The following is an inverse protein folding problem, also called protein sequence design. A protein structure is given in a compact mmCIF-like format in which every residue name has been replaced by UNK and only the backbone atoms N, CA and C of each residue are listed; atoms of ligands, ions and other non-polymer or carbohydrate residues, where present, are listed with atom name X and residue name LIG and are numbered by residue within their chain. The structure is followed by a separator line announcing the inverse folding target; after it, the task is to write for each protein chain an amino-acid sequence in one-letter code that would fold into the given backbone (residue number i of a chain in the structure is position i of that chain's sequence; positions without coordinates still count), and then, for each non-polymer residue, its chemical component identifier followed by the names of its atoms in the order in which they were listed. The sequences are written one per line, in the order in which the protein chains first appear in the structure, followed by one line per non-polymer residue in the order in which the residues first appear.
data_IF_606675993128
#
_entry.id   IF_606675993128
#
_cell.length_a   1.000
_cell.length_b   1.000
_cell.length_c   1.000
_cell.angle_alpha   90.00
_cell.angle_beta   90.00
_cell.angle_gamma   90.00
#
_symmetry.space_group_name_H-M   'P 1'
#
loop_
_entity.id
_entity.type
_entity.pdbx_description
1 polymer ?
#
# COMPACT_ATOMS: atom_id res chain seq x y z
N UNK A 1 1.74 4.44 8.23
CA UNK A 1 0.98 4.94 7.40
C UNK A 1 0.11 4.04 7.06
N UNK A 2 -1.18 4.48 7.12
CA UNK A 2 -2.29 3.12 6.34
C UNK A 2 -2.03 3.47 4.89
N UNK A 3 -2.39 2.50 3.95
CA UNK A 3 -2.79 2.18 3.18
C UNK A 3 -3.52 3.49 2.34
N UNK A 4 -4.32 4.07 2.77
CA UNK A 4 -4.80 5.87 2.62
C UNK A 4 -4.55 6.96 2.73
N UNK A 5 -3.41 6.73 3.65
CA UNK A 5 -2.68 8.06 3.77
C UNK A 5 -1.86 7.69 2.41
N UNK A 6 -1.20 6.71 2.01
CA UNK A 6 -0.45 6.76 1.37
C UNK A 6 -0.99 7.08 -0.65
N UNK A 7 -1.66 6.86 -0.82
CA UNK A 7 -2.93 7.61 -1.69
C UNK A 7 -3.16 8.80 -1.94
N UNK A 8 -3.36 9.11 -0.76
CA UNK A 8 -4.00 10.71 -0.64
C UNK A 8 -2.36 11.78 -0.88
N UNK A 9 -1.62 11.30 -0.57
CA UNK A 9 -0.48 12.19 -0.58
C UNK A 9 0.08 12.20 -2.15
N UNK A 10 0.14 10.84 -2.60
CA UNK A 10 -0.27 10.53 -3.89
C UNK A 10 -0.74 11.34 -4.94
N UNK A 11 -2.20 11.48 -4.53
CA UNK A 11 -2.82 12.25 -5.20
C UNK A 11 -2.98 13.73 -4.92
N UNK A 12 -2.52 14.36 -3.89
CA UNK A 12 -2.01 15.75 -3.51
C UNK A 12 -1.22 16.40 -4.24
N UNK A 13 0.26 15.59 -4.33
CA UNK A 13 1.41 15.85 -5.07
C UNK A 13 1.74 15.93 -6.80
N UNK A 14 0.12 14.24 -7.11
CA UNK A 14 -0.31 14.97 -8.77
C UNK A 14 -0.80 15.88 -8.70
N UNK A 15 -1.68 16.74 -7.47
CA UNK A 15 -2.89 17.74 -8.51
C UNK A 15 -1.39 19.04 -7.93
N UNK A 16 -0.52 19.16 -7.43
CA UNK A 16 0.28 20.15 -7.81
C UNK A 16 1.21 20.00 -9.23
N UNK A 17 1.65 18.80 -9.13
CA UNK A 17 2.69 18.70 -9.96
C UNK A 17 1.76 18.94 -11.80
N UNK A 18 0.46 18.55 -11.75
CA UNK A 18 -0.05 19.06 -12.85
C UNK A 18 -1.16 20.56 -13.32
N UNK A 19 -0.81 21.31 -11.80
CA UNK A 19 -1.09 22.34 -11.87
C UNK A 19 -0.12 23.68 -12.99
N UNK A 20 -0.51 24.59 -13.57
CA UNK A 20 0.22 25.01 -14.52
C UNK A 20 0.70 26.06 -13.23
N UNK A 21 1.57 27.69 -13.87
CA UNK A 21 2.21 28.31 -13.11
C UNK A 21 1.21 29.30 -12.39
N UNK A 22 0.52 30.06 -13.24
CA UNK A 22 -0.59 30.83 -12.62
C UNK A 22 -2.43 30.21 -12.52
N UNK A 23 -1.89 28.96 -12.08
CA UNK A 23 -3.24 27.86 -11.30
C UNK A 23 -3.48 28.30 -10.21
N UNK A 24 -4.31 28.50 -9.38
CA UNK A 24 -4.61 28.73 -8.28
C UNK A 24 -4.32 27.36 -7.26
N UNK A 25 -3.00 27.41 -6.43
CA UNK A 25 -3.30 25.73 -5.42
C UNK A 25 -3.26 25.83 -3.95
N UNK A 26 -3.61 27.38 -3.78
CA UNK A 26 -4.08 27.28 -2.29
C UNK A 26 -4.56 28.55 -2.13
N UNK A 27 -6.26 28.51 -1.43
CA UNK A 27 -6.92 29.78 -1.20
C UNK A 27 -7.02 29.48 0.36
N UNK A 28 -6.59 30.85 1.29
CA UNK A 28 -6.56 30.85 2.68
C UNK A 28 -8.02 30.94 2.76
N UNK A 29 -8.57 30.23 3.69
CA UNK A 29 -10.41 30.32 4.06
C UNK A 29 -10.70 31.48 4.37
N UNK A 30 -9.48 32.24 5.68
CA UNK A 30 -9.98 32.96 6.03
C UNK A 30 -9.79 34.76 5.64
N UNK A 31 -8.98 35.01 4.32
CA UNK A 31 -8.64 36.26 4.04
C UNK A 31 -9.86 36.47 2.66
N UNK A 32 -11.19 36.63 3.46
CA UNK A 32 -12.21 37.83 2.36
C UNK A 32 -11.31 38.70 1.34
N UNK A 33 -11.38 38.29 -0.04
CA UNK A 33 -10.43 39.46 -0.73
C UNK A 33 -9.53 39.31 -1.27
N UNK A 34 -8.60 38.36 -0.57
CA UNK A 34 -7.11 37.91 -1.15
C UNK A 34 -7.51 37.01 -2.63
N UNK A 35 -6.80 37.35 -3.34
CA UNK A 35 -6.56 36.18 -4.75
C UNK A 35 -6.29 35.48 -4.41
N UNK A 36 -6.40 33.41 -4.57
CA UNK A 36 -5.63 32.50 -4.16
C UNK A 36 -4.33 32.65 -4.66
N UNK A 37 -3.49 31.73 -3.81
CA UNK A 37 -1.96 32.26 -4.47
C UNK A 37 -1.91 30.84 -5.47
N UNK A 38 -1.52 31.66 -6.39
CA UNK A 38 -1.05 30.27 -7.59
C UNK A 38 0.58 29.45 -7.44
N UNK A 39 0.32 28.62 -8.43
CA UNK A 39 1.57 27.35 -8.19
C UNK A 39 2.87 28.07 -8.17
N UNK A 40 2.74 29.24 -8.82
CA UNK A 40 4.14 30.20 -9.35
C UNK A 40 4.85 30.82 -8.22
N UNK A 41 3.52 31.58 -7.09
CA UNK A 41 3.88 32.15 -6.20
C UNK A 41 4.07 31.48 -4.82
N UNK A 42 3.85 30.18 -4.41
CA UNK A 42 3.89 28.98 -3.68
C UNK A 42 5.26 28.39 -3.95
N UNK A 43 5.58 28.37 -5.15
CA UNK A 43 7.40 27.99 -5.45
C UNK A 43 8.50 28.80 -5.61
N UNK A 44 7.75 30.30 -5.47
CA UNK A 44 8.91 31.17 -5.34
C UNK A 44 8.82 31.66 -3.77
N UNK A 45 7.87 31.23 -2.72
CA UNK A 45 7.89 30.81 -1.29
C UNK A 45 8.98 30.18 -1.07
N UNK A 46 9.15 28.74 -1.65
CA UNK A 46 10.34 27.97 -1.61
C UNK A 46 11.64 28.20 -2.22
N UNK A 47 11.84 29.41 -2.57
CA UNK A 47 12.65 30.15 -3.18
C UNK A 47 13.11 29.74 -4.71
N UNK A 48 11.76 29.20 -5.67
CA UNK A 48 12.26 28.31 -6.82
C UNK A 48 12.67 26.49 -6.69
N UNK A 49 12.66 26.31 -5.21
CA UNK A 49 13.12 24.77 -4.98
C UNK A 49 11.17 23.67 -4.97
N UNK A 50 11.00 23.49 -6.50
CA UNK A 50 9.54 22.78 -6.46
C UNK A 50 9.47 21.60 -5.77
N UNK A 51 10.63 20.65 -4.98
CA UNK A 51 10.66 19.56 -4.45
C UNK A 51 9.54 20.05 -2.60
N UNK A 52 10.44 21.45 -2.25
CA UNK A 52 10.45 22.01 -1.25
C UNK A 52 8.53 22.23 -1.31
N UNK A 53 8.27 23.51 -2.02
CA UNK A 53 7.30 23.44 -2.76
C UNK A 53 6.04 22.36 -2.31
N UNK A 54 6.43 21.21 -3.12
CA UNK A 54 5.26 19.69 -3.36
C UNK A 54 5.29 19.25 -2.31
N UNK A 55 6.18 19.28 -1.30
CA UNK A 55 6.21 18.95 0.30
C UNK A 55 5.48 19.73 1.14
N UNK A 56 5.96 20.90 1.09
CA UNK A 56 5.06 21.86 1.70
C UNK A 56 3.32 22.09 1.16
N UNK A 57 3.21 22.12 -0.20
CA UNK A 57 1.60 21.80 -0.28
C UNK A 57 1.29 20.99 -0.33
N UNK A 58 1.42 19.77 -0.12
CA UNK A 58 1.43 18.08 0.57
C UNK A 58 1.26 18.05 2.09
N UNK A 59 1.58 19.27 2.87
CA UNK A 59 1.97 19.14 4.35
C UNK A 59 0.75 20.02 4.60
N UNK A 60 0.14 21.36 3.72
CA UNK A 60 -1.20 21.95 4.24
C UNK A 60 -2.06 21.14 3.81
N UNK A 61 -2.24 20.35 3.02
CA UNK A 61 -3.68 19.70 2.26
C UNK A 61 -3.70 18.67 3.41
N UNK A 62 -2.75 18.13 4.01
CA UNK A 62 -3.07 16.89 4.68
C UNK A 62 -3.13 17.00 6.36
N UNK A 63 -2.76 18.20 6.92
CA UNK A 63 -3.84 18.88 8.08
C UNK A 63 -4.89 19.23 8.43
N UNK A 64 -5.49 19.48 6.73
CA UNK A 64 -7.05 20.10 6.96
C UNK A 64 -6.77 21.56 6.78
N UNK A 65 -8.08 21.91 6.19
CA UNK A 65 -8.14 23.30 5.39
C UNK A 65 -8.83 24.84 7.13
N UNK A 66 -8.48 23.93 7.88
CA UNK A 66 -8.91 24.87 8.69
C UNK A 66 -7.85 25.30 9.87
N UNK A 67 -7.07 24.39 10.09
CA UNK A 67 -5.96 24.95 10.85
C UNK A 67 -4.46 25.14 10.43
N UNK A 68 -4.08 26.26 9.82
CA UNK A 68 -2.91 27.14 10.06
C UNK A 68 -2.74 28.18 11.19
N UNK A 69 -3.69 28.76 11.30
CA UNK A 69 -4.15 29.93 12.37
C UNK A 69 -5.64 29.95 13.16
N UNK A 70 -5.94 29.05 13.97
CA UNK A 70 -7.29 29.47 15.20
C UNK A 70 -6.59 30.12 16.10
N UNK A 71 -7.28 30.90 16.75
CA UNK A 71 -7.44 31.45 17.84
C UNK A 71 -8.67 31.48 18.87
N UNK A 72 -9.14 30.30 18.82
CA UNK A 72 -10.30 29.97 19.42
C UNK A 72 -10.48 28.39 20.05
N UNK A 73 -9.73 27.78 21.39
CA UNK A 73 -9.97 27.12 21.82
C UNK A 73 -11.25 26.34 22.01
N UNK A 74 -10.41 25.04 21.57
CA UNK A 74 -11.22 23.72 21.36
C UNK A 74 -10.32 22.50 22.18
N UNK A 75 -10.77 21.94 23.36
CA UNK A 75 -9.71 21.05 23.97
C UNK A 75 -9.99 19.76 23.37
N UNK A 76 -9.17 19.53 23.15
CA UNK A 76 -9.06 17.52 22.44
C UNK A 76 -7.60 16.98 22.52
N UNK A 77 -7.11 16.09 23.40
CA UNK A 77 -6.27 15.73 23.83
C UNK A 77 -5.42 14.68 22.91
N UNK A 78 -4.42 15.30 22.37
CA UNK A 78 -2.89 14.45 21.64
C UNK A 78 -1.63 15.21 22.29
N UNK A 79 -0.88 14.11 22.06
CA UNK A 79 0.00 14.32 22.89
C UNK A 79 1.48 14.42 22.08
N UNK A 80 2.85 15.32 23.02
CA UNK A 80 3.64 16.01 22.10
C UNK A 80 4.48 14.73 21.68
N UNK A 81 4.44 14.81 20.65
CA UNK A 81 5.28 14.49 19.40
C UNK A 81 6.15 15.16 18.69
N UNK A 82 7.14 15.55 18.66
CA UNK A 82 8.14 16.13 17.36
C UNK A 82 8.35 15.15 16.35
N UNK A 83 7.54 15.63 15.34
CA UNK A 83 7.88 14.92 13.66
C UNK A 83 9.23 15.50 13.11
N UNK A 84 9.92 14.77 12.80
CA UNK A 84 11.09 14.91 12.14
C UNK A 84 10.52 14.60 10.61
N UNK A 85 10.51 15.89 9.77
CA UNK A 85 9.64 15.45 8.22
C UNK A 85 10.96 15.81 7.13
N UNK A 86 11.81 14.62 7.64
CA UNK A 86 13.08 14.34 6.73
C UNK A 86 14.17 15.92 6.59
N UNK A 87 15.21 15.45 5.83
CA UNK A 87 16.57 16.50 5.93
C UNK A 87 16.38 16.52 4.27
N UNK A 88 17.16 17.99 3.68
CA UNK A 88 17.37 17.91 1.99
C UNK A 88 18.74 18.46 1.90
N UNK A 89 19.29 18.06 1.28
CA UNK A 89 20.72 18.94 0.88
C UNK A 89 20.45 20.06 0.00
N UNK A 90 20.50 21.13 -0.10
CA UNK A 90 21.18 22.35 -0.92
C UNK A 90 22.61 22.36 -0.85
N UNK A 91 23.65 22.53 -1.85
CA UNK A 91 24.69 23.05 -1.77
C UNK A 91 25.52 22.35 -0.94
N UNK A 92 25.32 21.18 -0.11
CA UNK A 92 26.18 20.59 0.77
C UNK A 92 25.53 20.57 2.00
N UNK A 93 24.97 21.54 2.34
CA UNK A 93 24.13 22.07 3.87
C UNK A 93 23.30 21.26 3.70
N UNK A 94 22.70 20.86 5.39
CA UNK A 94 21.99 20.39 5.91
C UNK A 94 20.67 21.08 5.84
N UNK A 95 19.53 20.86 5.67
CA UNK A 95 18.41 21.93 5.61
C UNK A 95 17.27 21.16 6.75
N UNK A 96 17.63 21.47 7.84
CA UNK A 96 16.39 20.49 8.95
C UNK A 96 15.24 21.43 9.10
N UNK A 97 13.93 21.02 8.75
CA UNK A 97 12.58 21.57 9.13
C UNK A 97 12.26 21.00 10.43
N UNK A 98 12.32 21.27 11.27
CA UNK A 98 11.69 21.02 13.07
C UNK A 98 10.47 21.94 13.34
N UNK A 99 9.66 21.20 13.36
CA UNK A 99 8.28 21.51 13.55
C UNK A 99 7.28 20.96 15.10
N UNK A 100 6.71 21.95 16.14
CA UNK A 100 6.79 21.57 17.06
C UNK A 100 5.20 22.32 17.27
N UNK A 101 4.59 21.69 18.21
CA UNK A 101 2.90 22.63 18.81
C UNK A 101 3.44 22.51 20.28
N UNK A 102 3.24 23.91 20.89
CA UNK A 102 3.00 24.00 22.33
C UNK A 102 1.77 24.91 22.33
N UNK A 103 1.25 24.70 23.82
CA UNK A 103 -0.15 24.82 24.16
C UNK A 103 -0.44 26.21 23.86
N UNK A 104 0.69 27.55 23.49
CA UNK A 104 0.29 28.63 22.81
C UNK A 104 0.92 29.10 21.28
N UNK A 105 1.30 27.88 20.51
CA UNK A 105 1.26 27.89 19.15
C UNK A 105 1.94 27.44 18.36
N UNK A 106 2.08 27.58 17.30
CA UNK A 106 2.90 26.48 16.39
C UNK A 106 4.19 27.52 16.01
N UNK A 107 5.87 26.42 16.01
CA UNK A 107 6.84 26.74 15.36
C UNK A 107 7.18 26.13 14.27
N UNK A 108 8.07 26.80 13.22
CA UNK A 108 8.52 26.26 12.05
C UNK A 108 9.91 26.59 12.25
N UNK A 109 10.99 26.37 12.56
CA UNK A 109 12.39 26.17 12.54
C UNK A 109 12.69 25.24 11.28
N UNK A 110 13.55 26.50 10.66
CA UNK A 110 14.73 25.71 9.74
C UNK A 110 16.17 26.31 9.80
N UNK A 111 16.50 24.73 9.53
CA UNK A 111 17.81 25.30 9.60
C UNK A 111 18.67 25.40 8.66
N UNK A 112 20.08 26.46 8.25
CA UNK A 112 20.99 26.13 7.02
C UNK A 112 20.49 27.00 6.00
N UNK A 113 20.15 27.73 6.08
CA UNK A 113 19.56 29.05 4.86
C UNK A 113 20.84 30.55 5.45
N UNK A 114 21.57 30.71 4.63
CA UNK A 114 22.54 32.21 4.93
C UNK A 114 21.81 33.07 4.84
N UNK A 115 20.40 33.26 4.08
CA UNK A 115 19.99 34.66 4.37
C UNK A 115 18.47 34.49 3.93
N UNK A 116 17.58 35.36 5.05
CA UNK A 116 15.88 35.18 4.79
C UNK A 116 15.78 36.56 4.03
N UNK A 117 14.79 37.18 3.56
CA UNK A 117 14.01 38.23 3.58
C UNK A 117 13.21 38.64 4.75
N UNK A 118 13.36 39.71 5.60
CA UNK A 118 12.05 40.13 6.33
C UNK A 118 11.26 40.56 6.15
N UNK A 119 10.10 39.97 6.26
CA UNK A 119 8.23 40.72 6.16
C UNK A 119 7.97 41.14 7.44
N UNK A 120 7.73 42.50 7.18
CA UNK A 120 7.15 43.42 8.39
C UNK A 120 6.06 43.04 8.29
N UNK A 121 4.98 42.55 9.40
CA UNK A 121 3.37 43.00 9.86
C UNK A 121 3.79 44.00 10.50
N UNK A 122 2.60 44.89 10.27
CA UNK A 122 2.43 46.59 10.81
C UNK A 122 1.26 46.71 11.69
N UNK A 123 0.80 44.92 12.40
CA UNK A 123 0.24 44.89 13.08
C UNK A 123 -0.04 44.14 14.25
N UNK A 124 0.16 44.90 16.08
CA UNK A 124 -0.11 44.62 17.17
C UNK A 124 0.66 43.47 17.95
N UNK A 125 1.67 44.61 18.56
CA UNK A 125 2.23 43.15 19.54
C UNK A 125 2.23 41.97 20.09
N UNK A 126 2.75 41.09 18.99
CA UNK A 126 3.43 40.15 19.49
C UNK A 126 4.77 39.43 18.79
N UNK A 127 5.76 39.84 19.41
CA UNK A 127 7.23 39.45 19.32
C UNK A 127 6.94 37.84 18.19
N UNK A 128 6.70 37.83 16.94
CA UNK A 128 7.13 36.41 16.32
C UNK A 128 9.00 36.23 16.00
N UNK A 129 9.64 35.51 16.93
CA UNK A 129 11.06 35.73 16.28
C UNK A 129 10.56 34.32 15.51
N UNK A 130 11.70 35.31 14.11
CA UNK A 130 11.97 34.10 12.98
C UNK A 130 13.72 34.69 13.40
N UNK A 131 14.51 33.37 13.50
CA UNK A 131 16.11 33.93 13.39
C UNK A 131 16.81 32.64 13.41
N UNK A 132 17.51 32.98 12.43
CA UNK A 132 18.61 31.50 12.79
C UNK A 132 19.85 31.52 14.16
N UNK A 133 19.06 30.27 15.24
CA UNK A 133 19.81 30.44 16.25
C UNK A 133 21.18 29.75 16.27
N UNK A 134 22.12 29.93 16.72
CA UNK A 134 23.51 29.09 16.81
C UNK A 134 23.03 28.82 18.19
N UNK A 135 23.56 27.47 18.77
CA UNK A 135 23.50 26.73 19.74
C UNK A 135 23.82 27.84 21.05
N UNK A 136 24.26 28.61 21.32
CA UNK A 136 24.89 29.73 22.19
C UNK A 136 23.78 30.88 22.88
N UNK A 137 22.91 31.55 21.80
CA UNK A 137 22.14 31.91 21.94
C UNK A 137 20.61 31.32 21.72
N UNK A 138 20.54 29.89 22.06
CA UNK A 138 19.03 29.45 22.07
C UNK A 138 19.22 29.39 23.75
N UNK A 139 20.29 29.12 24.16
CA UNK A 139 20.30 28.72 25.77
C UNK A 139 20.22 30.28 26.66
N UNK A 140 20.32 31.47 26.17
CA UNK A 140 20.07 32.02 26.32
C UNK A 140 18.99 33.37 26.58
N UNK A 141 18.01 32.86 25.40
CA UNK A 141 17.09 33.34 24.94
C UNK A 141 15.92 32.57 26.12
N UNK A 142 16.23 31.38 25.84
CA UNK A 142 15.41 30.56 26.99
C UNK A 142 15.62 31.19 28.42
N UNK A 143 16.74 31.48 28.79
CA UNK A 143 17.17 32.26 30.09
C UNK A 143 16.30 33.76 30.37
N UNK A 144 16.38 34.10 29.35
CA UNK A 144 16.13 35.75 29.33
C UNK A 144 14.17 35.48 29.40
N UNK A 145 13.88 34.98 28.81
CA UNK A 145 12.43 34.67 28.57
C UNK A 145 11.87 33.79 30.26
N UNK A 146 12.68 32.54 30.76
CA UNK A 146 12.65 31.90 31.93
C UNK A 146 12.59 33.09 33.11
N UNK A 147 13.89 34.21 32.66
CA UNK A 147 13.41 35.32 34.37
C UNK A 147 12.31 36.39 33.80
N UNK A 148 11.66 36.32 32.73
CA UNK A 148 10.49 37.32 32.70
C UNK A 148 9.17 36.56 33.18
N UNK A 149 8.80 35.86 33.21
CA UNK A 149 7.43 35.17 33.35
C UNK A 149 7.71 34.33 35.11
N UNK A 150 7.25 35.26 36.13
CA UNK A 150 7.81 35.03 37.79
C UNK A 150 6.42 33.94 37.66
N UNK A 151 6.44 32.22 37.64
CA UNK A 151 5.65 31.81 38.40
C UNK A 151 6.64 30.03 38.38
N UNK A 152 6.12 29.49 39.31
CA UNK A 152 6.88 28.27 40.22
C UNK A 152 6.63 26.75 38.78
N UNK A 153 7.78 26.63 38.18
CA UNK A 153 7.41 25.43 37.54
C UNK A 153 7.56 24.11 39.01
N UNK A 154 7.08 23.39 38.08
CA UNK A 154 6.91 21.60 38.98
C UNK A 154 8.58 20.94 39.18
N UNK A 155 8.82 20.51 40.45
CA UNK A 155 10.33 19.84 40.65
C UNK A 155 10.94 19.39 39.87
N UNK A 156 10.13 18.80 38.45
CA UNK A 156 10.81 17.60 37.82
C UNK A 156 11.72 18.64 37.13
N UNK A 157 11.86 19.21 36.51
CA UNK A 157 12.25 20.15 35.28
C UNK A 157 13.95 20.66 36.02
N UNK A 158 13.81 20.53 37.14
CA UNK A 158 15.30 21.61 37.95
C UNK A 158 16.81 20.04 37.41
N UNK A 159 17.06 19.71 36.88
CA UNK A 159 17.54 18.89 36.13
C UNK A 159 18.35 18.37 35.11
N UNK A 160 18.00 19.40 34.63
CA UNK A 160 18.79 19.88 33.59
C UNK A 160 19.38 21.68 33.36
N UNK A 161 20.11 21.68 34.69
CA UNK A 161 20.37 23.04 34.17
C UNK A 161 21.95 22.41 35.63
N UNK A 162 23.00 22.54 34.82
CA UNK A 162 24.26 22.26 35.78
C UNK A 162 24.72 23.39 35.31
N UNK A 163 25.22 24.73 36.55
CA UNK A 163 25.52 25.69 35.75
C UNK A 163 26.80 25.66 36.74
N UNK A 164 28.45 24.77 35.95
CA UNK A 164 29.46 25.00 36.24
C UNK A 164 30.41 24.44 35.28
N UNK A 165 30.20 24.68 34.17
CA UNK A 165 31.87 24.22 33.71
C UNK A 165 32.78 25.81 33.43
N UNK A 166 33.61 25.13 34.84
CA UNK A 166 35.07 26.23 34.65
C UNK A 166 35.79 24.65 33.69
N UNK A 167 36.67 24.99 32.93
CA UNK A 167 37.10 24.31 32.07
C UNK A 167 38.50 24.49 32.87
N UNK A 168 38.69 23.20 33.85
CA UNK A 168 39.65 22.26 34.19
C UNK A 168 40.51 22.03 32.78
N UNK A 169 41.03 22.54 32.45
CA UNK A 169 42.42 21.62 31.60
C UNK A 169 42.90 20.56 32.13
N UNK A 170 42.47 19.52 32.47
CA UNK A 170 42.94 18.48 32.84
C UNK A 170 41.39 16.93 32.88
N UNK A 171 40.91 16.79 31.54
CA UNK A 171 40.20 15.78 31.64
C UNK A 171 40.87 14.62 31.16
N UNK A 172 40.85 13.06 31.67
CA UNK A 172 41.75 11.91 31.14
C UNK A 172 40.76 12.05 29.45
N UNK A 173 41.83 11.66 28.47
CA UNK A 173 41.45 11.08 27.52
C UNK A 173 40.64 10.41 26.55
N UNK A 174 39.14 10.69 27.63
CA UNK A 174 37.94 9.81 26.79
C UNK A 174 37.92 10.24 25.80
N UNK A 175 37.54 11.40 25.56
CA UNK A 175 37.69 11.74 24.01
C UNK A 175 38.04 10.90 22.78
N UNK A 176 39.21 10.90 23.17
CA UNK A 176 40.23 9.83 21.95
C UNK A 176 39.69 8.85 22.41
N UNK A 177 39.58 8.16 23.50
CA UNK A 177 38.93 6.79 23.58
C UNK A 177 37.22 6.41 23.09
N UNK A 178 36.94 7.64 22.37
CA UNK A 178 35.35 7.51 22.25
C UNK A 178 35.18 7.54 20.34
N UNK A 179 36.53 8.28 19.85
CA UNK A 179 36.53 8.22 18.76
C UNK A 179 37.50 7.07 17.96
N UNK A 180 38.57 6.42 18.64
CA UNK A 180 38.78 5.26 18.57
C UNK A 180 37.68 4.14 18.31
N UNK A 181 36.64 4.27 19.14
CA UNK A 181 35.44 3.52 19.09
C UNK A 181 34.63 3.91 17.90
N UNK A 182 34.59 4.72 17.74
CA UNK A 182 33.46 5.28 16.66
C UNK A 182 34.42 4.52 15.00
N UNK A 183 35.26 5.05 15.01
CA UNK A 183 36.22 4.55 14.13
C UNK A 183 36.20 3.19 13.68
N UNK A 184 36.39 1.97 14.95
CA UNK A 184 36.62 0.63 14.92
C UNK A 184 35.19 0.01 14.41
N UNK A 185 34.15 0.82 15.15
CA UNK A 185 32.41 0.35 14.48
C UNK A 185 32.16 0.96 13.07
N UNK A 186 32.51 1.78 12.95
CA UNK A 186 32.77 2.21 11.15
C UNK A 186 33.30 1.09 10.43
N UNK A 187 34.80 1.00 10.69
CA UNK A 187 35.65 -0.20 10.34
C UNK A 187 34.91 -1.68 10.36
N UNK A 188 33.94 -1.86 11.01
CA UNK A 188 33.32 -3.46 11.10
C UNK A 188 32.31 -3.11 10.68
N UNK A 189 31.56 -2.26 10.65
CA UNK A 189 30.33 -1.95 9.42
C UNK A 189 30.64 -1.79 8.35
N UNK A 190 31.49 -1.36 7.94
CA UNK A 190 32.48 -1.17 6.05
C UNK A 190 32.57 -3.08 5.81
N UNK A 191 33.67 -3.50 6.33
CA UNK A 191 34.24 -5.14 6.61
C UNK A 191 32.98 -6.00 6.31
N UNK A 192 31.77 -5.73 7.12
CA UNK A 192 30.51 -6.46 7.32
C UNK A 192 29.70 -6.09 5.90
N UNK A 193 29.74 -5.32 5.48
CA UNK A 193 29.14 -4.53 4.05
C UNK A 193 29.50 -5.27 2.93
N UNK A 194 31.40 -5.06 3.04
CA UNK A 194 31.89 -5.77 1.71
C UNK A 194 31.93 -7.51 1.62
N UNK A 195 31.20 -8.03 3.11
CA UNK A 195 31.45 -9.26 2.88
C UNK A 195 30.19 -9.87 2.55
N UNK A 196 28.87 -9.00 2.82
CA UNK A 196 27.62 -9.43 2.77
C UNK A 196 27.77 -8.80 1.01
N UNK A 197 28.28 -7.83 0.34
CA UNK A 197 28.01 -7.89 -0.82
C UNK A 197 28.69 -8.90 -1.61
N UNK A 198 29.98 -9.46 -1.48
CA UNK A 198 30.12 -10.47 -1.84
C UNK A 198 29.38 -12.27 -2.00
N UNK A 199 29.08 -12.52 -0.75
CA UNK A 199 27.95 -13.07 -0.66
C UNK A 199 26.60 -12.96 -1.61
N UNK A 200 25.80 -11.56 -1.58
CA UNK A 200 25.12 -11.14 -2.50
C UNK A 200 25.90 -11.46 -3.95
N UNK A 201 26.99 -11.44 -4.37
CA UNK A 201 27.58 -11.64 -5.81
C UNK A 201 27.89 -12.42 -5.96
N UNK A 202 28.30 -13.38 -5.45
CA UNK A 202 28.12 -15.16 -6.06
C UNK A 202 26.74 -15.59 -6.20
N UNK A 203 25.93 -15.54 -5.20
CA UNK A 203 24.39 -15.94 -5.48
C UNK A 203 24.18 -15.70 -6.80
N UNK A 204 24.00 -13.84 -6.66
CA UNK A 204 23.52 -13.71 -8.18
C UNK A 204 23.86 -14.31 -9.42
N UNK A 205 25.11 -14.58 -9.56
CA UNK A 205 25.78 -14.99 -10.99
C UNK A 205 25.42 -16.16 -11.04
N UNK A 206 24.77 -16.85 -9.84
CA UNK A 206 24.29 -18.34 -10.48
C UNK A 206 22.34 -17.94 -10.81
N UNK A 207 21.85 -17.04 -9.91
CA UNK A 207 20.59 -16.74 -10.48
C UNK A 207 20.03 -15.63 -12.30
N UNK A 208 21.07 -15.05 -12.37
CA UNK A 208 20.95 -14.51 -13.47
C UNK A 208 21.50 -15.35 -14.97
N UNK A 209 21.61 -15.96 -15.09
CA UNK A 209 21.31 -17.03 -16.52
C UNK A 209 20.21 -17.83 -16.32
N UNK A 210 19.69 -18.02 -15.36
CA UNK A 210 18.47 -18.48 -15.50
C UNK A 210 17.01 -17.44 -15.58
N UNK A 211 17.27 -16.20 -15.00
CA UNK A 211 16.03 -15.61 -14.53
C UNK A 211 15.96 -14.67 -15.93
N UNK A 212 17.76 -14.21 -16.71
CA UNK A 212 17.54 -13.50 -18.17
C UNK A 212 16.51 -14.16 -19.57
N UNK A 213 16.16 -15.63 -18.72
CA UNK A 213 15.09 -16.10 -20.05
C UNK A 213 13.94 -15.67 -19.90
N UNK A 214 13.05 -15.43 -18.20
CA UNK A 214 11.82 -15.21 -18.47
C UNK A 214 11.93 -13.34 -17.72
N UNK A 215 12.81 -12.69 -17.55
CA UNK A 215 12.82 -11.32 -16.84
C UNK A 215 13.19 -10.65 -18.43
N UNK A 216 12.67 -9.74 -18.62
CA UNK A 216 13.25 -8.45 -20.09
C UNK A 216 14.70 -7.84 -19.38
N UNK A 217 15.50 -7.72 -20.19
CA UNK A 217 16.66 -6.97 -20.11
C UNK A 217 16.31 -5.76 -19.26
N UNK A 218 15.89 -4.78 -19.31
CA UNK A 218 15.96 -3.50 -18.68
C UNK A 218 15.30 -4.01 -17.30
N UNK A 219 14.47 -4.55 -17.09
CA UNK A 219 13.94 -5.05 -16.03
C UNK A 219 15.06 -5.72 -15.19
N UNK A 220 15.39 -6.49 -15.39
CA UNK A 220 16.55 -7.42 -14.77
C UNK A 220 17.78 -6.43 -14.45
N UNK A 221 18.24 -5.63 -15.31
CA UNK A 221 18.96 -4.32 -15.12
C UNK A 221 18.81 -3.61 -13.87
N UNK A 222 17.63 -3.23 -13.99
CA UNK A 222 17.44 -2.28 -12.55
C UNK A 222 17.81 -2.88 -11.01
N UNK A 223 16.88 -4.38 -10.90
CA UNK A 223 16.79 -5.04 -10.55
C UNK A 223 18.49 -5.74 -9.81
N UNK A 224 19.30 -5.79 -10.82
CA UNK A 224 20.52 -5.69 -10.30
C UNK A 224 21.28 -4.44 -9.67
N UNK A 225 20.70 -3.37 -10.70
CA UNK A 225 21.56 -2.31 -9.82
C UNK A 225 20.91 -2.05 -8.62
N UNK A 226 19.82 -2.56 -8.10
CA UNK A 226 18.74 -2.19 -6.86
C UNK A 226 19.67 -2.79 -5.83
N UNK A 227 19.98 -3.99 -6.30
CA UNK A 227 21.15 -4.90 -5.06
C UNK A 227 21.93 -3.81 -4.01
N UNK A 228 22.67 -3.38 -5.04
CA UNK A 228 23.70 -2.23 -4.45
C UNK A 228 23.46 -0.98 -3.55
N UNK A 229 21.82 -1.02 -3.43
CA UNK A 229 21.02 0.23 -2.83
C UNK A 229 20.72 -0.24 -1.27
N UNK A 230 20.56 0.35 -0.35
CA UNK A 230 19.68 0.35 0.96
C UNK A 230 18.87 -1.25 1.09
N UNK A 231 18.31 -0.95 -0.57
CA UNK A 231 17.04 -2.30 -0.26
C UNK A 231 18.03 -3.45 -0.82
N UNK A 232 18.95 -3.58 -1.12
CA UNK A 232 19.62 -4.12 -1.59
C UNK A 232 19.44 -6.12 -1.77
N UNK A 233 19.36 -6.31 -0.17
CA UNK A 233 18.75 -7.40 0.96
C UNK A 233 16.97 -7.80 0.01
N UNK A 234 16.59 -6.99 -0.12
CA UNK A 234 15.50 -7.36 -1.12
C UNK A 234 15.45 -7.54 -2.27
N UNK A 235 16.16 -7.09 -2.96
CA UNK A 235 16.37 -7.43 -4.46
C UNK A 235 17.52 -8.92 -4.67
N UNK A 236 17.92 -9.25 -3.32
CA UNK A 236 18.19 -10.78 -3.67
C UNK A 236 18.05 -11.74 -3.32
N UNK A 237 16.57 -11.28 -2.26
CA UNK A 237 15.79 -11.98 -2.16
C UNK A 237 14.60 -12.57 -2.90
N UNK A 238 14.67 -11.47 -3.38
CA UNK A 238 13.38 -11.54 -4.44
C UNK A 238 14.03 -12.51 -5.69
N UNK A 239 15.32 -12.13 -6.16
CA UNK A 239 15.87 -12.79 -7.54
C UNK A 239 15.70 -13.94 -7.05
N UNK A 240 16.25 -14.59 -5.72
CA UNK A 240 16.20 -16.20 -5.35
C UNK A 240 14.96 -16.92 -5.35
N UNK A 241 14.11 -15.86 -4.88
CA UNK A 241 12.60 -16.37 -4.74
C UNK A 241 11.67 -16.47 -6.65
N UNK A 242 12.22 -15.69 -7.07
CA UNK A 242 11.91 -15.85 -8.42
C UNK A 242 12.58 -16.93 -9.00
N UNK A 243 13.66 -17.15 -8.71
CA UNK A 243 14.47 -18.37 -9.63
C UNK A 243 13.91 -19.78 -9.03
N UNK A 244 13.54 -19.76 -7.53
CA UNK A 244 13.04 -20.89 -7.41
C UNK A 244 11.65 -21.15 -7.62
N UNK A 245 10.70 -20.35 -7.98
CA UNK A 245 9.77 -20.35 -8.50
C UNK A 245 9.39 -21.14 -10.15
N UNK A 246 10.66 -20.32 -11.02
CA UNK A 246 11.06 -20.73 -12.09
C UNK A 246 11.48 -22.30 -12.19
N UNK A 247 12.24 -22.40 -11.47
CA UNK A 247 12.77 -23.97 -11.19
C UNK A 247 11.66 -24.88 -10.58
N UNK A 248 10.58 -24.18 -9.95
CA UNK A 248 9.70 -25.96 -9.69
C UNK A 248 7.95 -25.65 -9.95
N UNK A 249 7.86 -24.38 -10.94
CA UNK A 249 6.91 -24.22 -11.75
C UNK A 249 6.94 -25.25 -12.73
N UNK A 250 5.14 -25.80 -12.93
CA UNK A 250 5.15 -26.80 -13.70
C UNK A 250 5.50 -26.57 -15.35
N UNK A 251 5.89 -27.62 -15.74
CA UNK A 251 6.52 -27.56 -17.13
C UNK A 251 4.93 -27.72 -18.00
N UNK A 252 5.12 -27.05 -19.36
CA UNK A 252 3.67 -27.55 -20.18
C UNK A 252 3.47 -29.14 -20.58
N UNK A 253 2.07 -29.35 -19.69
CA UNK A 253 1.24 -30.75 -19.96
C UNK A 253 1.21 -31.10 -18.61
N UNK A 254 1.91 -30.30 -17.37
CA UNK A 254 1.74 -30.90 -16.43
C UNK A 254 0.45 -30.08 -15.73
N UNK A 255 -0.24 -29.30 -15.99
CA UNK A 255 -1.49 -28.54 -15.54
C UNK A 255 -2.45 -29.07 -16.18
N UNK A 256 -2.39 -29.76 -17.51
CA UNK A 256 -3.32 -30.39 -18.18
C UNK A 256 -4.76 -30.70 -17.63
N UNK A 257 -5.85 -30.47 -18.38
CA UNK A 257 -7.32 -31.16 -17.67
C UNK A 257 -7.97 -29.82 -16.52
N UNK A 258 -7.04 -28.90 -15.86
CA UNK A 258 -7.27 -28.50 -14.61
C UNK A 258 -7.85 -27.34 -15.03
N UNK A 259 -7.97 -27.02 -16.14
CA UNK A 259 -8.91 -25.63 -17.13
C UNK A 259 -8.65 -24.25 -15.87
N UNK A 260 -10.35 -24.02 -15.53
CA UNK A 260 -9.72 -22.33 -14.52
C UNK A 260 -8.76 -22.94 -13.27
N UNK A 261 -8.85 -23.98 -13.26
CA UNK A 261 -7.89 -24.64 -11.37
C UNK A 261 -6.59 -24.71 -11.71
N UNK A 262 -5.96 -24.43 -12.84
CA UNK A 262 -4.76 -24.43 -13.60
C UNK A 262 -4.04 -23.11 -12.47
N UNK A 263 -2.85 -23.22 -12.00
CA UNK A 263 -2.26 -22.15 -11.31
C UNK A 263 -1.41 -21.36 -12.18
N UNK A 264 -1.18 -19.92 -11.91
CA UNK A 264 -0.94 -19.12 -13.01
C UNK A 264 0.04 -18.59 -11.75
N UNK A 265 1.49 -19.06 -11.95
CA UNK A 265 2.91 -18.80 -11.49
C UNK A 265 3.34 -17.52 -11.71
N UNK A 266 3.05 -17.05 -12.91
CA UNK A 266 3.86 -16.32 -12.86
C UNK A 266 2.95 -14.81 -13.73
N UNK A 267 2.82 -13.57 -13.51
CA UNK A 267 2.02 -12.68 -14.18
C UNK A 267 2.78 -11.46 -14.97
N UNK A 268 2.83 -11.11 -16.46
CA UNK A 268 3.34 -10.27 -17.25
C UNK A 268 2.33 -8.96 -16.91
N UNK A 269 2.76 -7.99 -17.53
CA UNK A 269 2.17 -6.70 -17.91
C UNK A 269 2.67 -5.63 -18.58
N UNK A 270 1.60 -4.95 -19.46
CA UNK A 270 2.38 -3.86 -20.10
C UNK A 270 0.90 -2.45 -19.47
N UNK A 271 1.07 -1.74 -20.35
CA UNK A 271 -0.26 -0.68 -20.12
C UNK A 271 -1.93 -0.91 -20.29
N UNK A 272 -1.50 -2.16 -21.04
CA UNK A 272 -2.94 -2.56 -21.41
C UNK A 272 -3.37 -3.93 -21.25
N UNK A 273 -2.20 -4.67 -20.98
CA UNK A 273 -2.26 -6.12 -21.42
C UNK A 273 -1.69 -7.11 -20.40
N UNK A 274 -2.92 -7.98 -19.51
CA UNK A 274 -2.06 -9.10 -18.81
C UNK A 274 -1.73 -10.68 -19.28
N UNK A 275 -0.69 -10.82 -18.83
CA UNK A 275 -0.59 -12.12 -19.45
C UNK A 275 0.00 -13.13 -18.17
N UNK A 276 -0.89 -14.25 -18.03
CA UNK A 276 -0.28 -15.13 -16.64
C UNK A 276 -0.07 -16.44 -17.09
N UNK A 277 1.14 -17.34 -16.93
CA UNK A 277 1.99 -17.82 -17.28
C UNK A 277 1.65 -19.40 -16.08
N UNK A 278 1.17 -20.18 -16.74
CA UNK A 278 0.59 -21.76 -15.60
C UNK A 278 2.22 -22.39 -15.99
N UNK A 279 2.49 -22.86 -16.97
CA UNK A 279 3.64 -23.83 -17.54
C UNK A 279 4.58 -23.10 -18.46
N UNK A 280 5.78 -23.30 -17.45
CA UNK A 280 6.92 -23.19 -18.38
C UNK A 280 7.50 -23.73 -19.58
N UNK A 281 8.12 -23.86 -20.47
CA UNK A 281 8.43 -24.75 -22.25
C UNK A 281 9.22 -26.00 -20.77
N UNK A 282 8.92 -27.12 -21.50
CA UNK A 282 9.64 -28.41 -21.03
C UNK A 282 10.66 -28.29 -21.93
N UNK A 283 11.31 -27.73 -22.62
CA UNK A 283 12.80 -27.71 -23.75
C UNK A 283 12.88 -26.95 -22.67
N UNK A 284 15.08 -26.97 -23.21
CA UNK A 284 15.86 -25.99 -22.25
C UNK A 284 16.26 -24.68 -23.07
N UNK A 285 15.16 -24.56 -23.56
CA UNK A 285 15.62 -22.50 -24.26
C UNK A 285 13.84 -22.42 -23.34
N UNK A 286 14.03 -21.54 -22.91
CA UNK A 286 12.50 -20.59 -22.20
C UNK A 286 12.47 -19.67 -23.13
N UNK A 287 11.90 -20.26 -24.80
CA UNK A 287 11.16 -19.19 -25.76
C UNK A 287 9.60 -18.70 -25.64
N UNK A 288 8.97 -19.84 -24.99
CA UNK A 288 7.09 -19.46 -25.08
C UNK A 288 7.09 -20.14 -23.56
N UNK A 289 5.86 -20.34 -23.02
CA UNK A 289 5.28 -21.02 -22.08
C UNK A 289 3.63 -20.79 -22.41
N UNK A 290 3.20 -21.67 -21.60
CA UNK A 290 2.08 -21.93 -21.80
C UNK A 290 0.81 -21.26 -20.71
N UNK A 291 -0.44 -20.42 -21.14
CA UNK A 291 -0.72 -19.77 -19.93
C UNK A 291 -1.74 -18.96 -20.87
N UNK A 292 -2.64 -17.73 -20.09
CA UNK A 292 -3.79 -17.08 -20.18
C UNK A 292 -3.25 -15.86 -20.85
N UNK A 293 -3.31 -14.93 -21.79
CA UNK A 293 -3.48 -13.87 -22.48
C UNK A 293 -4.38 -13.02 -22.36
N UNK A 294 -5.07 -11.96 -21.59
CA UNK A 294 -5.57 -11.28 -21.43
C UNK A 294 -5.66 -9.65 -21.78
N UNK A 295 -6.05 -9.22 -23.67
CA UNK A 295 -5.45 -8.15 -23.91
C UNK A 295 -6.09 -6.96 -23.77
N UNK A 296 -7.50 -7.18 -23.50
CA UNK A 296 -8.44 -6.20 -23.45
C UNK A 296 -9.32 -6.12 -21.84
N UNK A 297 -9.30 -7.62 -20.99
CA UNK A 297 -9.48 -7.28 -19.63
C UNK A 297 -10.94 -8.21 -19.93
N UNK A 298 -11.09 -8.94 -21.02
CA UNK A 298 -12.39 -9.73 -21.06
C UNK A 298 -12.23 -11.00 -20.92
N UNK A 299 -11.28 -12.06 -20.55
CA UNK A 299 -11.54 -13.49 -19.83
C UNK A 299 -10.24 -13.94 -20.52
N UNK A 300 -9.44 -13.15 -21.61
CA UNK A 300 -8.16 -13.51 -22.50
C UNK A 300 -8.54 -15.16 -22.86
N UNK A 301 -7.48 -15.19 -23.65
CA UNK A 301 -7.06 -16.40 -24.18
C UNK A 301 -5.99 -17.42 -24.04
N UNK A 302 -6.63 -18.75 -23.95
CA UNK A 302 -5.46 -19.66 -23.19
C UNK A 302 -4.67 -20.10 -24.80
N UNK A 303 -3.28 -19.80 -24.60
CA UNK A 303 -2.55 -20.50 -25.46
C UNK A 303 -0.85 -20.65 -24.97
N UNK A 304 -0.26 -20.96 -25.86
CA UNK A 304 1.18 -20.68 -26.16
C UNK A 304 1.95 -18.86 -26.57
N UNK A 305 2.24 -18.68 -25.03
CA UNK A 305 2.74 -17.27 -25.55
C UNK A 305 4.52 -17.20 -25.12
N UNK A 306 4.62 -15.93 -26.14
CA UNK A 306 6.30 -15.95 -26.26
C UNK A 306 6.92 -15.12 -25.19
N UNK A 307 7.52 -15.79 -24.61
CA UNK A 307 8.50 -15.31 -23.70
C UNK A 307 9.54 -13.75 -24.40
N UNK A 308 10.37 -14.24 -25.21
CA UNK A 308 10.57 -13.65 -26.63
C UNK A 308 10.00 -12.37 -26.96
N UNK A 309 8.55 -12.19 -26.90
CA UNK A 309 7.85 -11.37 -27.46
C UNK A 309 7.36 -10.30 -26.77
N UNK A 310 6.97 -11.18 -25.09
CA UNK A 310 6.69 -9.95 -24.22
C UNK A 310 8.20 -9.05 -23.53
N UNK A 311 9.27 -10.01 -23.66
CA UNK A 311 10.47 -9.18 -23.38
C UNK A 311 10.93 -7.91 -24.40
N UNK A 312 10.45 -8.39 -25.64
CA UNK A 312 10.85 -7.11 -26.96
C UNK A 312 9.92 -6.35 -26.85
N UNK A 313 8.33 -5.92 -26.38
CA UNK A 313 7.36 -5.25 -26.42
C UNK A 313 7.65 -4.47 -25.41
N UNK A 314 8.39 -4.74 -24.08
CA UNK A 314 8.52 -4.39 -22.48
C UNK A 314 7.63 -4.72 -21.54
N UNK A 315 7.03 -5.84 -21.66
CA UNK A 315 5.88 -6.43 -20.74
C UNK A 315 7.19 -6.95 -19.70
N UNK A 316 6.29 -6.09 -18.37
CA UNK A 316 7.22 -6.25 -17.60
C UNK A 316 6.98 -7.73 -16.34
N UNK A 317 7.44 -8.19 -15.67
CA UNK A 317 7.48 -9.23 -14.63
C UNK A 317 6.76 -8.81 -13.49
N UNK A 318 5.60 -9.25 -12.75
CA UNK A 318 4.86 -8.27 -11.39
C UNK A 318 5.97 -9.01 -10.34
N UNK A 319 6.56 -8.43 -9.67
CA UNK A 319 6.73 -8.49 -9.08
C UNK A 319 6.32 -8.95 -7.23
N UNK A 320 5.35 -8.63 -7.31
CA UNK A 320 4.57 -9.16 -6.28
C UNK A 320 2.92 -9.75 -6.49
N UNK A 321 3.48 -10.60 -7.46
CA UNK A 321 2.52 -11.26 -8.32
C UNK A 321 2.78 -12.83 -6.90
N UNK A 322 1.42 -13.10 -6.37
CA UNK A 322 1.27 -14.43 -5.71
C UNK A 322 0.37 -15.70 -6.45
N UNK A 323 1.29 -16.50 -6.59
CA UNK A 323 0.39 -17.90 -7.66
C UNK A 323 -1.03 -18.29 -7.24
N UNK A 324 -1.86 -18.31 -7.96
CA UNK A 324 -3.28 -18.62 -7.82
C UNK A 324 -3.95 -19.16 -8.82
N UNK A 325 -5.18 -19.72 -9.12
CA UNK A 325 -5.73 -20.53 -9.79
C UNK A 325 -5.61 -19.23 -10.87
N UNK A 326 -6.40 -19.45 -12.38
CA UNK A 326 -6.61 -18.41 -13.78
C UNK A 326 -8.16 -18.17 -12.99
N UNK A 327 -8.96 -19.07 -12.48
CA UNK A 327 -10.35 -18.74 -12.33
C UNK A 327 -10.35 -17.39 -10.88
N UNK A 328 -9.37 -17.34 -10.37
CA UNK A 328 -9.06 -15.94 -8.97
C UNK A 328 -8.86 -15.23 -9.99
N UNK A 329 -7.60 -15.32 -10.76
CA UNK A 329 -7.46 -14.21 -11.69
C UNK A 329 -8.40 -13.42 -12.55
N UNK A 330 -9.23 -14.38 -13.05
CA UNK A 330 -10.31 -13.94 -13.71
C UNK A 330 -11.67 -13.47 -13.19
N UNK A 331 -12.08 -13.57 -12.28
CA UNK A 331 -12.48 -13.44 -10.83
C UNK A 331 -12.11 -13.37 -9.34
N UNK A 332 -11.62 -12.43 -9.46
CA UNK A 332 -11.10 -12.15 -7.92
C UNK A 332 -12.21 -12.46 -6.71
N UNK A 333 -13.25 -12.44 -7.26
CA UNK A 333 -14.63 -12.55 -6.18
C UNK A 333 -15.45 -14.01 -6.27
N UNK A 334 -14.52 -14.27 -7.49
CA UNK A 334 -15.11 -15.91 -7.75
C UNK A 334 -14.56 -16.71 -6.39
N UNK A 335 -15.66 -17.61 -5.86
CA UNK A 335 -15.60 -18.57 -4.35
C UNK A 335 -14.65 -19.45 -5.24
N UNK A 336 -13.70 -19.86 -3.98
CA UNK A 336 -12.86 -21.60 -4.43
C UNK A 336 -13.70 -22.48 -5.00
N UNK A 337 -13.74 -23.43 -5.70
CA UNK A 337 -14.67 -24.44 -5.87
C UNK A 337 -14.73 -25.13 -4.71
N UNK A 338 -15.75 -25.54 -3.94
CA UNK A 338 -16.42 -25.72 -3.13
C UNK A 338 -16.65 -27.02 -3.35
N UNK A 339 -15.43 -28.37 -3.25
CA UNK A 339 -15.29 -29.99 -3.01
C UNK A 339 -16.74 -30.64 -2.82
N UNK A 340 -17.04 -31.58 -3.08
CA UNK A 340 -18.30 -32.35 -2.42
C UNK A 340 -17.74 -33.02 -0.67
N UNK A 341 -16.67 -33.03 -0.41
CA UNK A 341 -15.92 -32.74 1.34
C UNK A 341 -16.22 -31.79 1.64
N UNK A 342 -15.92 -30.58 1.12
CA UNK A 342 -16.50 -29.17 1.82
C UNK A 342 -17.46 -29.31 1.73
N UNK A 343 -18.38 -29.32 0.77
CA UNK A 343 -20.22 -28.88 0.95
C UNK A 343 -20.57 -29.79 2.39
N UNK A 344 -20.38 -31.51 2.05
CA UNK A 344 -20.22 -32.08 3.17
C UNK A 344 -20.02 -31.46 4.18
N UNK A 345 -19.06 -31.23 4.55
CA UNK A 345 -18.19 -30.69 5.90
C UNK A 345 -18.87 -30.01 6.24
N UNK A 346 -19.55 -28.73 5.47
CA UNK A 346 -20.35 -27.86 5.77
C UNK A 346 -21.67 -27.64 6.20
N UNK A 347 -22.83 -29.22 5.29
CA UNK A 347 -23.43 -30.08 5.77
C UNK A 347 -23.46 -30.21 7.44
N UNK A 348 -22.14 -31.12 7.60
CA UNK A 348 -21.99 -31.66 9.17
C UNK A 348 -22.35 -30.61 10.15
N UNK A 349 -21.34 -29.46 9.64
CA UNK A 349 -20.89 -28.42 11.25
C UNK A 349 -22.69 -27.52 11.09
N UNK A 350 -23.60 -27.65 9.81
CA UNK A 350 -24.52 -27.03 10.42
C UNK A 350 -25.82 -27.61 10.78
N UNK A 351 -25.76 -29.01 11.15
CA UNK A 351 -26.40 -30.14 11.19
C UNK A 351 -28.15 -29.60 10.01
N UNK A 352 -27.19 -29.58 9.08
CA UNK A 352 -28.46 -29.90 7.40
C UNK A 352 -27.78 -31.13 6.57
N UNK A 353 -27.36 -32.17 6.96
CA UNK A 353 -27.37 -33.28 5.86
C UNK A 353 -28.10 -33.75 5.73
N UNK A 354 -29.32 -33.30 5.31
CA UNK A 354 -30.77 -33.26 4.26
C UNK A 354 -30.21 -32.43 2.81
N UNK A 355 -29.73 -31.61 3.32
CA UNK A 355 -29.25 -30.56 2.29
C UNK A 355 -28.51 -31.38 1.49
N UNK A 356 -27.38 -32.41 2.26
CA UNK A 356 -26.03 -33.08 1.25
C UNK A 356 -26.91 -34.21 0.96
N UNK A 357 -27.68 -34.83 1.19
CA UNK A 357 -28.10 -36.04 0.52
C UNK A 357 -29.40 -35.48 -1.19
N UNK A 358 -30.09 -34.07 -0.92
CA UNK A 358 -30.78 -34.19 -1.44
C UNK A 358 -29.73 -33.97 -2.50
N UNK A 359 -28.96 -32.88 -2.87
CA UNK A 359 -27.58 -32.01 -3.25
C UNK A 359 -26.48 -33.62 -3.80
N UNK A 360 -26.83 -34.74 -3.35
CA UNK A 360 -25.98 -35.90 -3.48
C UNK A 360 -26.67 -36.47 -5.26
N UNK A 361 -28.13 -36.62 -4.38
CA UNK A 361 -29.45 -37.11 -5.35
C UNK A 361 -29.29 -36.55 -6.49
N UNK A 362 -29.18 -35.20 -6.33
CA UNK A 362 -29.45 -34.03 -7.93
C UNK A 362 -28.36 -34.56 -8.98
N UNK A 363 -27.12 -34.92 -8.38
CA UNK A 363 -25.72 -34.80 -8.63
C UNK A 363 -25.81 -36.47 -9.39
N UNK A 364 -26.17 -37.27 -8.83
CA UNK A 364 -26.71 -38.79 -9.50
C UNK A 364 -27.64 -38.57 -10.64
N UNK A 365 -28.89 -38.00 -10.15
CA UNK A 365 -29.82 -38.00 -10.94
C UNK A 365 -30.32 -36.35 -11.69
N UNK A 366 -30.22 -35.64 -12.51
CA UNK A 366 -30.29 -34.70 -12.54
C UNK A 366 -32.12 -34.30 -13.33
N UNK A 367 -32.61 -34.34 -12.27
CA UNK A 367 -34.41 -34.25 -12.41
C UNK A 367 -34.88 -33.15 -11.78
N UNK A 368 -36.25 -32.12 -12.27
CA UNK A 368 -36.62 -31.26 -11.89
C UNK A 368 -36.95 -31.61 -10.24
N UNK A 369 -37.25 -33.06 -10.03
CA UNK A 369 -38.25 -33.75 -8.44
C UNK A 369 -37.03 -33.04 -7.96
N UNK A 370 -35.69 -33.95 -8.05
CA UNK A 370 -34.42 -34.04 -7.34
C UNK A 370 -33.82 -32.15 -7.12
N UNK A 371 -34.33 -31.54 -8.13
CA UNK A 371 -34.28 -30.07 -7.68
C UNK A 371 -34.90 -29.51 -6.91
N UNK A 372 -36.30 -29.81 -7.00
CA UNK A 372 -37.64 -29.32 -5.68
C UNK A 372 -36.67 -29.63 -4.87
N UNK A 373 -36.51 -30.80 -4.31
CA UNK A 373 -36.14 -31.71 -3.13
C UNK A 373 -34.92 -31.04 -2.48
N UNK A 374 -33.77 -30.52 -3.09
CA UNK A 374 -32.72 -29.74 -2.98
C UNK A 374 -32.78 -28.54 -2.22
N UNK A 375 -34.22 -27.86 -3.37
CA UNK A 375 -34.81 -26.45 -3.16
C UNK A 375 -35.28 -26.69 -1.63
N UNK A 376 -36.25 -27.53 -1.40
CA UNK A 376 -37.07 -27.51 -0.46
C UNK A 376 -36.60 -27.71 1.02
N UNK A 377 -35.46 -28.16 1.03
CA UNK A 377 -34.24 -28.44 2.34
C UNK A 377 -33.27 -27.53 2.32
N UNK A 378 -33.00 -26.81 1.05
CA UNK A 378 -31.87 -25.66 1.30
C UNK A 378 -32.49 -24.14 1.85
N UNK A 379 -33.69 -23.92 1.34
CA UNK A 379 -34.21 -23.00 1.96
C UNK A 379 -35.75 -23.41 2.87
N UNK A 380 -35.07 -23.47 4.44
CA UNK A 380 -36.39 -23.78 4.71
C UNK A 380 -37.80 -23.14 4.93
N UNK A 381 -39.17 -23.67 5.22
CA UNK A 381 -40.13 -22.63 5.11
C UNK A 381 -39.79 -21.59 6.33
N UNK A 382 -38.68 -20.95 6.47
CA UNK A 382 -38.42 -19.96 7.47
C UNK A 382 -38.96 -18.35 7.02
N UNK A 383 -38.54 -17.05 8.23
CA UNK A 383 -39.05 -15.95 7.57
C UNK A 383 -37.79 -15.07 6.74
N UNK A 384 -36.51 -15.82 6.75
CA UNK A 384 -35.34 -15.63 5.94
C UNK A 384 -35.42 -16.31 4.24
N UNK A 385 -36.52 -17.24 3.79
CA UNK A 385 -36.71 -17.23 2.55
C UNK A 385 -36.12 -17.01 1.27
N UNK A 386 -36.95 -15.20 1.57
CA UNK A 386 -36.70 -13.88 0.93
C UNK A 386 -35.12 -13.60 0.20
N UNK A 387 -34.14 -13.77 1.68
CA UNK A 387 -33.11 -13.08 1.34
C UNK A 387 -31.86 -14.37 1.19
N UNK A 388 -32.10 -15.51 1.51
CA UNK A 388 -31.75 -16.70 0.99
C UNK A 388 -32.05 -17.03 -0.51
N UNK A 389 -32.94 -16.89 -0.83
CA UNK A 389 -33.80 -16.55 -2.62
C UNK A 389 -32.96 -15.75 -3.04
N UNK A 390 -33.19 -14.19 -2.59
CA UNK A 390 -32.65 -13.05 -3.31
C UNK A 390 -30.99 -13.40 -3.37
N UNK A 391 -29.94 -13.76 -2.60
CA UNK A 391 -28.53 -13.84 -2.65
C UNK A 391 -28.40 -15.65 -3.79
N UNK A 392 -29.16 -16.31 -3.57
CA UNK A 392 -29.05 -17.04 -4.63
C UNK A 392 -29.01 -16.80 -6.09
N UNK A 393 -30.15 -16.07 -6.25
CA UNK A 393 -31.11 -15.62 -7.63
C UNK A 393 -29.50 -14.30 -7.88
N UNK A 394 -28.80 -13.49 -7.67
CA UNK A 394 -27.91 -12.42 -7.31
C UNK A 394 -26.28 -13.08 -7.89
N UNK A 395 -26.54 -13.98 -7.01
CA UNK A 395 -24.95 -15.43 -7.86
C UNK A 395 -25.35 -16.00 -8.54
N UNK A 396 -26.38 -16.11 -9.38
CA UNK A 396 -27.10 -16.93 -10.44
C UNK A 396 -27.00 -16.34 -11.54
N UNK A 397 -27.53 -14.66 -11.40
CA UNK A 397 -27.34 -13.72 -12.42
C UNK A 397 -26.35 -13.44 -13.06
N UNK A 398 -25.00 -13.22 -11.53
CA UNK A 398 -23.80 -12.63 -11.50
C UNK A 398 -23.17 -13.80 -12.69
N UNK A 399 -23.18 -15.30 -12.45
CA UNK A 399 -22.42 -16.31 -12.87
C UNK A 399 -22.87 -16.63 -14.70
N UNK A 400 -23.94 -16.18 -15.27
CA UNK A 400 -24.68 -16.24 -16.97
C UNK A 400 -25.10 -15.38 -17.24
N UNK A 401 -24.89 -13.36 -16.53
CA UNK A 401 -25.52 -12.77 -16.93
C UNK A 401 -26.96 -12.29 -17.54
N UNK A 402 -27.98 -13.35 -17.37
CA UNK A 402 -29.31 -13.21 -17.59
C UNK A 402 -29.95 -12.93 -16.23
N UNK A 403 -31.06 -12.99 -16.33
CA UNK A 403 -32.02 -12.17 -15.43
C UNK A 403 -33.29 -12.92 -15.41
N UNK A 404 -32.96 -14.51 -15.20
CA UNK A 404 -33.98 -15.26 -14.83
C UNK A 404 -34.26 -15.86 -13.89
N UNK A 405 -35.12 -15.96 -12.92
CA UNK A 405 -35.50 -16.40 -11.99
C UNK A 405 -35.12 -17.73 -11.54
N UNK A 406 -34.52 -18.64 -10.85
CA UNK A 406 -33.98 -19.83 -10.89
C UNK A 406 -34.71 -20.90 -11.06
N UNK A 407 -35.90 -20.84 -11.00
CA UNK A 407 -36.66 -21.98 -12.09
C UNK A 407 -36.53 -22.00 -13.34
N UNK A 408 -36.34 -20.96 -13.90
CA UNK A 408 -36.19 -20.50 -15.83
C UNK A 408 -34.71 -20.93 -16.37
N UNK A 409 -33.27 -20.81 -15.49
CA UNK A 409 -32.56 -21.63 -15.46
C UNK A 409 -32.36 -23.18 -15.95
N UNK A 410 -33.47 -24.25 -16.09
CA UNK A 410 -33.34 -25.34 -16.22
C UNK A 410 -33.25 -25.85 -18.01
N UNK A 411 -32.08 -25.82 -18.04
CA UNK A 411 -31.35 -26.17 -19.81
C UNK A 411 -30.53 -25.50 -20.35
N UNK A 412 -29.96 -24.28 -19.33
CA UNK A 412 -29.04 -23.74 -20.35
C UNK A 412 -27.80 -23.32 -19.12
N UNK A 413 -26.83 -23.38 -18.98
CA UNK A 413 -25.75 -22.83 -18.74
C UNK A 413 -25.93 -22.87 -17.30
N UNK A 414 -26.26 -23.82 -16.02
CA UNK A 414 -26.34 -23.61 -14.99
C UNK A 414 -24.89 -23.11 -14.15
N UNK A 415 -25.12 -21.66 -13.33
CA UNK A 415 -24.09 -21.36 -12.31
C UNK A 415 -24.32 -23.02 -11.47
N UNK A 416 -22.75 -22.84 -11.17
CA UNK A 416 -22.29 -24.02 -10.41
C UNK A 416 -23.32 -24.12 -9.37
N UNK A 417 -24.07 -25.30 -9.17
CA UNK A 417 -25.03 -25.56 -8.01
C UNK A 417 -24.68 -25.45 -6.69
N UNK A 418 -23.10 -25.87 -6.91
CA UNK A 418 -22.14 -25.66 -5.38
C UNK A 418 -22.27 -24.12 -4.76
N UNK A 419 -22.19 -23.46 -6.22
CA UNK A 419 -22.26 -22.01 -5.25
C UNK A 419 -23.22 -21.25 -4.93
N UNK A 420 -24.41 -21.38 -5.52
CA UNK A 420 -26.07 -21.46 -5.00
C UNK A 420 -25.98 -22.18 -3.37
N UNK A 421 -25.60 -23.49 -3.50
CA UNK A 421 -25.49 -24.16 -2.07
C UNK A 421 -24.93 -23.62 -1.20
N UNK A 422 -23.26 -23.06 -1.46
CA UNK A 422 -22.56 -22.52 -0.43
C UNK A 422 -23.18 -21.18 -0.36
N UNK A 423 -23.96 -20.52 -0.98
CA UNK A 423 -24.18 -19.00 -1.02
C UNK A 423 -25.68 -19.52 0.37
N UNK A 424 -26.28 -20.46 -0.06
CA UNK A 424 -27.85 -20.70 1.08
C UNK A 424 -27.07 -20.65 2.36
N UNK A 425 -26.28 -21.75 2.42
CA UNK A 425 -25.68 -22.61 3.74
C UNK A 425 -25.12 -21.24 4.36
N UNK A 426 -24.29 -20.58 4.09
CA UNK A 426 -23.57 -19.42 4.50
C UNK A 426 -24.37 -18.53 4.96
N UNK A 427 -25.90 -17.75 3.98
CA UNK A 427 -26.51 -16.79 4.67
C UNK A 427 -27.65 -17.18 6.05
N UNK A 428 -28.21 -18.86 5.56
CA UNK A 428 -28.81 -19.43 6.95
C UNK A 428 -27.47 -19.53 8.17
N UNK A 429 -26.31 -19.82 7.91
CA UNK A 429 -25.18 -19.62 9.21
C UNK A 429 -24.85 -18.03 9.62
N UNK A 430 -25.18 -17.15 8.60
CA UNK A 430 -24.94 -16.10 9.39
C UNK A 430 -25.94 -15.63 10.05
N UNK A 431 -25.86 -15.95 11.42
CA UNK A 431 -26.53 -15.40 12.69
C UNK A 431 -26.51 -13.78 13.33
N UNK A 432 -25.55 -13.24 12.40
CA UNK A 432 -25.02 -11.66 13.31
C UNK A 432 -25.20 -10.79 11.66
N UNK A 433 -26.18 -9.58 11.97
CA UNK A 433 -26.63 -8.64 11.93
C UNK A 433 -26.06 -8.81 9.88
N UNK A 434 -26.58 -9.14 9.06
CA UNK A 434 -26.54 -8.19 7.40
C UNK A 434 -27.93 -7.12 7.61
N UNK A 435 -27.53 -5.90 7.64
CA UNK A 435 -28.64 -4.94 7.76
C UNK A 435 -29.87 -4.90 6.37
N UNK A 436 -30.72 -5.44 6.89
CA UNK A 436 -31.74 -5.12 5.66
C UNK A 436 -32.08 -3.48 5.04
N UNK A 437 -31.48 -3.39 4.01
CA UNK A 437 -31.41 -2.01 3.19
C UNK A 437 -32.98 -1.68 3.11
N UNK A 438 -33.71 -0.98 3.95
CA UNK A 438 -34.86 -0.51 4.21
C UNK A 438 -35.53 -0.23 3.58
N UNK A 439 -35.80 -0.32 1.80
CA UNK A 439 -36.49 0.97 1.30
C UNK A 439 -37.47 1.65 1.80
N UNK A 440 -36.97 3.23 1.39
CA UNK A 440 -38.01 3.99 1.75
C UNK A 440 -39.38 3.89 0.76
N UNK A 441 -40.87 4.91 1.41
CA UNK A 441 -42.42 4.22 1.16
C UNK A 441 -41.94 4.90 -0.48
N UNK A 442 -42.67 4.61 -1.33
CA UNK A 442 -43.06 5.23 -2.09
C UNK A 442 -44.73 5.99 -1.77
N UNK A 443 -44.38 7.35 -1.70
CA UNK A 443 -45.72 8.55 -1.77
C UNK A 443 -46.21 8.06 -3.38
#
# INVERSE_FOLDING_TARGET
MSATTKIFEKLTVQAFDTAQPGDPVYQPEYSEGEPPMTKQEFVDLAEGDQVVARNLFAACEWQHPETLLDEHGGIGFFHPKFHEIESARKNGTLVTILYGKTDYGMFLAIYGADELPIYKDNNQDTTRIAGIVGEEVAGNILRDEGARMGGDYPPNYRKLLIPNLRVNTELPDESAAQEARVDEDMRKATVRQDADFRRHTNAISTYVPILREFIGTQQLKTMLALVRGEEGQFFVDKLDELRKLVETMPKTYEQDGMGDEAIAYMHYFTAGANFYITERDMEVRQIQAYGLSDLYGDGGEMGYISIEELKKVGAELDLHWTPKTLRETKDPNSLPPVDDDDIRKLCVSHDCMGIWEAYSALKLNPSMDAWEDLRSRAIPWNERRQTVWQACEEVATQGDGQNFGLSGRFGKTFPSITDILVTALRVTASDEDVPVNSKAPRG
#
